data_IF_428856600956
#
_entry.id   IF_428856600956
#
_cell.length_a   1.000
_cell.length_b   1.000
_cell.length_c   1.000
_cell.angle_alpha   90.00
_cell.angle_beta   90.00
_cell.angle_gamma   90.00
#
_symmetry.space_group_name_H-M   'P 1'
#
loop_
_entity.id
_entity.type
_entity.pdbx_description
1 polymer ?
#
# COMPACT_ATOMS: atom_id res chain seq x y z
N UNK A 1 8.23 -5.46 8.22
CA UNK A 1 6.70 -4.82 8.69
C UNK A 1 6.15 -6.17 8.03
N UNK A 2 5.80 -6.03 6.86
CA UNK A 2 5.20 -7.11 6.17
C UNK A 2 6.02 -8.48 5.87
N UNK A 3 5.52 -9.46 6.32
CA UNK A 3 5.62 -10.60 5.18
C UNK A 3 5.55 -10.99 3.76
N UNK A 4 6.32 -10.82 2.58
CA UNK A 4 5.90 -10.94 1.55
C UNK A 4 5.83 -12.26 1.14
N UNK A 5 5.57 -13.19 1.69
CA UNK A 5 5.45 -14.65 1.09
C UNK A 5 3.39 -15.09 1.77
N UNK A 6 3.35 -13.96 2.62
CA UNK A 6 1.50 -13.92 2.84
C UNK A 6 1.00 -12.86 2.92
N UNK A 7 2.18 -12.03 2.51
CA UNK A 7 0.88 -10.61 2.91
C UNK A 7 0.33 -10.24 4.35
N UNK A 8 1.34 -10.43 5.40
CA UNK A 8 0.64 -10.25 6.54
C UNK A 8 1.29 -9.26 7.34
N UNK A 9 1.02 -8.09 8.27
CA UNK A 9 1.76 -7.63 8.88
C UNK A 9 2.60 -8.20 10.06
N UNK A 10 3.67 -8.34 9.89
CA UNK A 10 4.37 -9.03 11.40
C UNK A 10 5.03 -8.28 12.33
N UNK A 11 4.61 -6.87 12.47
CA UNK A 11 5.38 -5.86 13.02
C UNK A 11 4.44 -5.96 14.26
N UNK A 12 4.92 -6.63 15.56
CA UNK A 12 3.52 -6.61 16.40
C UNK A 12 3.14 -5.40 17.48
N UNK A 13 3.71 -4.28 17.05
CA UNK A 13 3.42 -2.98 17.76
C UNK A 13 2.61 -2.42 16.80
N UNK A 14 2.49 -3.22 15.52
CA UNK A 14 1.04 -2.52 14.69
C UNK A 14 -0.53 -3.03 15.08
N UNK A 15 -1.27 -1.81 15.03
CA UNK A 15 -2.94 -2.50 15.86
C UNK A 15 -3.30 -3.59 14.52
N UNK A 16 -2.95 -3.43 13.51
CA UNK A 16 -3.05 -4.27 12.49
C UNK A 16 -2.40 -5.89 12.31
N UNK A 17 -1.60 -5.83 13.12
CA UNK A 17 -0.84 -7.16 13.85
C UNK A 17 -1.64 -8.46 12.81
N UNK A 18 -0.83 -9.46 11.95
CA UNK A 18 -1.64 -10.47 11.59
C UNK A 18 -2.52 -10.14 10.71
N UNK A 19 -2.81 -8.84 10.28
CA UNK A 19 -3.80 -8.61 9.47
C UNK A 19 -3.19 -8.83 7.55
N UNK A 20 -3.78 -9.29 6.97
CA UNK A 20 -3.34 -9.34 5.38
C UNK A 20 -3.69 -7.97 4.92
N UNK A 21 -2.88 -7.29 3.77
CA UNK A 21 -2.99 -6.65 2.84
C UNK A 21 -3.36 -6.65 1.72
N UNK A 22 -3.25 -7.98 1.43
CA UNK A 22 -3.15 -8.63 -0.05
C UNK A 22 -4.62 -8.42 -0.71
N UNK A 23 -4.71 -8.00 -1.47
CA UNK A 23 -5.90 -7.81 -2.35
C UNK A 23 -7.08 -6.46 -1.81
N UNK A 24 -6.42 -5.86 -1.09
CA UNK A 24 -6.78 -4.82 0.14
C UNK A 24 -6.10 -3.55 -0.51
N UNK A 25 -6.61 -2.32 -0.45
CA UNK A 25 -6.21 -0.81 -0.33
C UNK A 25 -5.44 -0.44 0.70
N UNK A 26 -4.07 -0.33 0.48
CA UNK A 26 -2.90 -0.21 1.47
C UNK A 26 -2.81 1.07 1.62
N UNK A 27 -3.60 1.91 2.58
CA UNK A 27 -3.24 3.51 3.21
C UNK A 27 -2.48 3.60 4.30
N UNK A 28 -1.51 4.61 4.13
CA UNK A 28 -0.72 4.78 4.62
C UNK A 28 0.49 6.37 4.61
N UNK A 29 0.32 7.22 6.03
CA UNK A 29 0.70 8.30 5.57
C UNK A 29 1.77 8.46 4.83
N UNK A 30 3.47 7.72 5.11
CA UNK A 30 4.51 8.04 4.82
C UNK A 30 5.17 6.67 4.49
N UNK A 31 6.13 6.73 3.71
CA UNK A 31 6.94 5.35 3.83
C UNK A 31 7.63 5.25 5.02
N UNK A 32 8.35 4.37 5.95
CA UNK A 32 9.01 4.88 7.03
C UNK A 32 10.39 4.44 7.21
N UNK A 33 10.88 5.49 5.42
CA UNK A 33 12.30 5.44 4.91
C UNK A 33 13.35 4.01 4.88
N UNK A 34 12.77 2.99 4.50
CA UNK A 34 13.15 1.75 3.52
C UNK A 34 13.72 1.71 2.45
N UNK A 35 15.15 1.59 2.71
CA UNK A 35 15.72 1.45 1.75
C UNK A 35 15.38 0.16 0.31
N UNK A 36 14.64 -0.74 1.32
CA UNK A 36 14.12 -2.30 0.53
C UNK A 36 12.70 -1.89 0.29
N UNK A 37 11.99 -1.42 0.58
CA UNK A 37 10.74 -1.10 0.70
C UNK A 37 9.66 -1.73 -0.94
N UNK A 38 10.34 -1.32 -2.22
CA UNK A 38 10.30 -1.30 -3.27
C UNK A 38 10.68 -2.91 -3.67
N UNK A 39 11.79 -3.63 -3.17
CA UNK A 39 11.39 -5.08 -3.62
C UNK A 39 10.65 -5.91 -2.53
N UNK A 40 9.95 -5.30 -1.41
CA UNK A 40 8.84 -5.94 -0.94
C UNK A 40 7.72 -5.61 -1.16
N UNK A 41 7.42 -4.39 -1.90
CA UNK A 41 6.35 -4.23 -2.43
C UNK A 41 6.13 -5.67 -3.88
N UNK A 42 7.28 -5.80 -4.83
CA UNK A 42 7.56 -5.96 -5.84
C UNK A 42 7.58 -7.89 -5.28
N UNK A 43 7.96 -8.21 -4.43
CA UNK A 43 8.15 -9.54 -3.70
C UNK A 43 6.47 -9.99 -3.43
N UNK A 44 5.43 -9.55 -2.96
CA UNK A 44 4.20 -9.51 -2.56
C UNK A 44 3.32 -9.47 -3.91
N UNK A 45 3.42 -8.48 -4.58
CA UNK A 45 2.72 -8.53 -5.96
C UNK A 45 3.38 -10.33 -6.99
N UNK A 46 4.45 -10.60 -7.15
CA UNK A 46 4.99 -11.72 -7.09
C UNK A 46 4.85 -13.27 -6.73
N UNK A 47 4.44 -12.80 -5.20
CA UNK A 47 3.62 -14.13 -4.73
C UNK A 47 2.25 -13.77 -4.64
N UNK A 48 1.45 -13.16 -5.38
CA UNK A 48 -0.09 -12.97 -5.78
C UNK A 48 -0.99 -12.44 -4.21
N UNK A 49 0.58 -11.63 -3.18
CA UNK A 49 -0.11 -11.22 -2.10
C UNK A 49 -0.11 -9.51 -1.79
N UNK A 50 0.40 -8.84 -2.92
CA UNK A 50 0.06 -7.40 -3.07
C UNK A 50 -1.61 -7.33 -2.74
N UNK A 51 -1.19 -5.62 -2.45
CA UNK A 51 -2.56 -4.60 -2.45
C UNK A 51 -2.55 -4.64 -3.54
N UNK A 52 -4.57 -4.31 -4.04
CA UNK A 52 -5.07 -4.33 -4.88
C UNK A 52 -4.83 -2.71 -5.33
N UNK A 53 -4.29 -1.74 -4.46
CA UNK A 53 -3.52 -0.31 -4.45
C UNK A 53 -2.92 0.26 -3.39
N UNK A 54 -2.24 1.29 -3.18
CA UNK A 54 -1.75 2.14 -2.84
C UNK A 54 -1.90 3.73 -2.83
N UNK A 55 -2.57 4.07 -1.36
CA UNK A 55 -2.53 5.38 -0.89
C UNK A 55 -1.49 6.22 -0.13
N UNK A 56 -1.57 7.14 -0.20
CA UNK A 56 -0.57 7.38 0.45
C UNK A 56 -0.97 9.39 0.67
N UNK A 57 -0.37 9.57 1.91
CA UNK A 57 -0.52 11.52 1.94
C UNK A 57 0.73 11.93 1.15
N UNK A 58 2.02 11.46 1.85
CA UNK A 58 2.92 11.58 0.45
C UNK A 58 3.93 10.42 0.34
N UNK A 59 4.18 10.32 -0.66
CA UNK A 59 5.06 8.89 -1.07
C UNK A 59 6.23 9.63 -0.85
N UNK A 60 7.25 8.50 -0.59
CA UNK A 60 8.87 8.33 -1.23
C UNK A 60 9.08 8.05 -2.38
N UNK A 61 10.00 8.43 -2.94
CA UNK A 61 10.66 7.47 -4.46
C UNK A 61 10.40 6.10 -4.59
N UNK A 62 10.98 5.32 -3.02
CA UNK A 62 10.63 4.03 -3.45
C UNK A 62 9.77 3.82 -3.23
N UNK A 63 8.66 3.91 -2.65
CA UNK A 63 7.59 3.33 -2.82
C UNK A 63 6.72 3.50 -4.26
N UNK A 64 6.81 4.62 -4.59
CA UNK A 64 6.57 4.65 -6.28
C UNK A 64 7.57 3.68 -6.88
N UNK A 65 8.47 3.76 -6.48
CA UNK A 65 9.27 2.35 -7.71
C UNK A 65 8.85 1.20 -7.34
N UNK A 66 8.21 1.15 -5.86
CA UNK A 66 7.79 -0.38 -5.52
C UNK A 66 6.83 -0.88 -6.13
N UNK A 67 5.98 0.53 -6.11
CA UNK A 67 4.27 -0.02 -7.06
C UNK A 67 4.35 0.21 -8.64
N UNK A 68 5.48 0.74 -9.49
CA UNK A 68 5.80 1.14 -10.74
C UNK A 68 6.16 -0.63 -11.32
N UNK A 69 6.96 -1.40 -10.48
CA UNK A 69 7.71 -2.27 -10.85
C UNK A 69 6.59 -3.25 -10.89
N UNK A 70 5.67 -3.18 -9.98
CA UNK A 70 4.44 -4.57 -9.71
C UNK A 70 3.54 -4.35 -10.21
N UNK A 71 3.02 -3.44 -10.99
CA UNK A 71 2.15 -2.95 -11.64
C UNK A 71 0.83 -2.63 -10.44
N UNK A 72 0.97 -1.90 -9.12
CA UNK A 72 0.01 -1.85 -8.59
C UNK A 72 -0.49 -0.74 -8.77
N UNK A 73 -1.50 -0.09 -8.91
CA UNK A 73 -2.52 1.27 -8.94
C UNK A 73 -1.90 2.15 -7.79
N UNK A 74 -1.42 3.01 -7.75
CA UNK A 74 -1.09 3.94 -6.75
C UNK A 74 -1.08 5.67 -6.54
N UNK A 75 -1.98 6.26 -5.73
CA UNK A 75 -1.81 7.42 -6.07
C UNK A 75 -1.34 8.06 -4.63
N UNK A 76 -0.72 9.04 -4.47
CA UNK A 76 -0.29 10.29 -3.38
C UNK A 76 -0.95 11.57 -3.50
N UNK A 77 -0.68 12.24 -2.45
CA UNK A 77 -0.76 13.82 -1.72
C UNK A 77 -2.74 13.58 -1.83
N UNK A 78 -3.34 12.60 -1.01
CA UNK A 78 -4.36 12.32 -0.38
C UNK A 78 -4.13 12.43 0.58
N UNK A 79 -5.39 13.39 1.30
CA UNK A 79 -5.62 13.35 2.50
C UNK A 79 -6.20 12.00 3.39
N UNK A 80 -5.39 11.02 3.50
CA UNK A 80 -5.80 9.46 3.91
C UNK A 80 -6.65 10.10 4.95
N UNK A 81 -6.88 11.11 6.34
CA UNK A 81 -7.66 11.56 7.45
C UNK A 81 -9.31 11.49 6.94
N UNK A 82 -9.14 11.97 5.85
CA UNK A 82 -10.96 11.60 5.14
C UNK A 82 -11.54 10.63 4.69
N UNK A 83 -10.46 9.81 4.25
CA UNK A 83 -11.17 7.91 4.23
C UNK A 83 -11.45 7.35 5.56
N UNK A 84 -13.11 7.24 5.17
CA UNK A 84 -13.40 6.31 5.92
C UNK A 84 -12.85 4.94 6.44
N UNK A 85 -12.73 4.48 7.63
CA UNK A 85 -12.43 3.33 7.82
C UNK A 85 -13.68 2.10 7.58
N UNK A 86 -13.38 1.09 7.04
CA UNK A 86 -14.01 -0.12 6.78
C UNK A 86 -14.69 0.06 5.65
N UNK A 87 -15.07 0.69 4.49
CA UNK A 87 -15.34 1.25 3.42
C UNK A 87 -14.59 0.92 2.47
N UNK A 88 -15.42 0.50 0.92
CA UNK A 88 -14.85 0.69 -0.50
C UNK A 88 -14.63 1.66 -0.83
N UNK A 89 -13.25 1.73 -1.34
CA UNK A 89 -12.68 3.30 -2.10
C UNK A 89 -12.19 2.52 -3.36
N UNK A 90 -13.27 3.54 -4.87
CA UNK A 90 -12.74 3.27 -6.00
C UNK A 90 -11.08 4.36 -6.24
N UNK A 91 -10.51 3.32 -6.79
CA UNK A 91 -8.85 4.05 -6.79
C UNK A 91 -8.73 4.11 -8.58
N UNK A 92 -8.82 5.46 -9.25
CA UNK A 92 -8.49 5.94 -10.24
C UNK A 92 -6.68 5.89 -10.44
N UNK A 93 -6.04 5.30 -10.57
CA UNK A 93 -4.42 5.87 -10.88
C UNK A 93 -3.84 6.75 -11.78
N UNK A 94 -4.77 6.23 -13.21
CA UNK A 94 -4.81 7.23 -14.22
C UNK A 94 -5.11 8.57 -14.32
N UNK A 95 -6.26 8.96 -13.36
CA UNK A 95 -6.93 10.46 -13.85
C UNK A 95 -6.43 11.58 -12.24
N UNK A 96 -6.07 10.43 -11.53
CA UNK A 96 -4.98 10.65 -10.07
C UNK A 96 -6.04 10.84 -8.92
N UNK A 97 -7.77 10.16 -9.20
CA UNK A 97 -8.20 10.43 -8.13
C UNK A 97 -9.04 9.05 -7.42
N UNK A 98 -9.71 9.59 -6.08
CA UNK A 98 -10.76 8.19 -5.20
C UNK A 98 -12.03 8.73 -5.07
N UNK A 99 -12.94 7.68 -5.21
CA UNK A 99 -14.21 8.02 -4.70
C UNK A 99 -14.24 7.14 -3.79
N UNK A 100 -15.22 7.54 -2.65
CA UNK A 100 -15.65 6.85 -1.39
C UNK A 100 -16.99 6.84 -0.59
#
# INVERSE_FOLDING_TARGET
DIDPKTGKIVEKNNSLFNQSISRKIFIFPYGKGSTVGSYVIYQLHKNGMGPAAIINNQAEAIIAVGAIISDIPMIHKIDIEKIPNNKEVFVNATEGYIEF
#
